data_IF_316702241379
#
_entry.id   IF_316702241379
#
_cell.length_a   1.000
_cell.length_b   1.000
_cell.length_c   1.000
_cell.angle_alpha   90.00
_cell.angle_beta   90.00
_cell.angle_gamma   90.00
#
_symmetry.space_group_name_H-M   'P 1'
#
loop_
_entity.id
_entity.type
_entity.pdbx_description
1 polymer ?
#
# COMPACT_ATOMS: atom_id res chain seq x y z
N UNK A 1 14.90 -17.31 -6.60
CA UNK A 1 13.94 -16.70 -6.42
C UNK A 1 13.65 -17.08 -5.01
N UNK A 2 12.74 -16.49 -4.11
CA UNK A 2 12.25 -16.92 -2.58
C UNK A 2 10.94 -18.17 -2.71
N UNK A 3 10.23 -17.99 -3.74
CA UNK A 3 8.68 -18.97 -3.72
C UNK A 3 9.28 -19.67 -5.27
N UNK A 4 8.81 -21.13 -5.00
CA UNK A 4 8.50 -22.12 -5.80
C UNK A 4 6.95 -20.59 -7.51
N UNK A 5 7.04 -20.95 -8.59
CA UNK A 5 6.20 -20.36 -9.36
C UNK A 5 4.70 -20.84 -8.78
N UNK A 6 4.45 -22.04 -8.34
CA UNK A 6 3.22 -22.65 -7.66
C UNK A 6 3.02 -21.59 -6.10
N UNK A 7 3.98 -21.27 -5.53
CA UNK A 7 3.18 -20.60 -4.34
C UNK A 7 2.95 -19.27 -4.67
N UNK A 8 3.49 -18.51 -5.44
CA UNK A 8 3.43 -17.06 -6.32
C UNK A 8 2.31 -16.99 -7.24
N UNK A 9 1.65 -18.29 -7.51
CA UNK A 9 -0.24 -18.68 -8.29
C UNK A 9 -0.37 -18.49 -7.34
N UNK A 10 -0.34 -19.05 -5.74
CA UNK A 10 -1.07 -19.00 -4.60
C UNK A 10 -1.11 -18.09 -3.79
N UNK A 11 -0.30 -16.83 -3.58
CA UNK A 11 -0.44 -15.81 -3.48
C UNK A 11 -0.86 -14.87 -4.01
N UNK A 12 -0.66 -14.67 -5.37
CA UNK A 12 -1.58 -13.97 -6.08
C UNK A 12 -2.75 -14.11 -6.01
N UNK A 13 -3.24 -15.33 -5.71
CA UNK A 13 -5.25 -15.27 -6.14
C UNK A 13 -5.57 -15.13 -4.30
N UNK A 14 -4.70 -15.16 -3.59
CA UNK A 14 -5.04 -15.29 -2.26
C UNK A 14 -4.89 -13.39 -1.90
N UNK A 15 -4.30 -12.74 -2.72
CA UNK A 15 -4.28 -11.36 -2.31
C UNK A 15 -5.44 -10.82 -3.39
N UNK A 16 -5.79 -11.26 -4.51
CA UNK A 16 -6.60 -10.77 -5.48
C UNK A 16 -8.12 -11.48 -5.52
N UNK A 17 -8.43 -12.13 -3.91
CA UNK A 17 -9.65 -12.47 -4.05
C UNK A 17 -10.11 -11.57 -3.62
N UNK A 18 -11.68 -11.50 -4.16
CA UNK A 18 -12.86 -10.55 -3.68
C UNK A 18 -12.48 -10.16 -2.00
N UNK A 19 -11.85 -11.05 -1.54
CA UNK A 19 -12.23 -11.06 -0.07
C UNK A 19 -11.06 -10.16 0.45
N UNK A 20 -9.71 -10.58 -0.02
CA UNK A 20 -8.81 -9.40 0.49
C UNK A 20 -8.41 -8.18 -0.30
N UNK A 21 -8.84 -8.35 -1.81
CA UNK A 21 -8.96 -7.54 -2.69
C UNK A 21 -9.46 -6.07 -1.84
N UNK A 22 -11.47 -6.22 -1.28
CA UNK A 22 -11.73 -5.33 -0.88
C UNK A 22 -11.65 -5.17 0.31
N UNK A 23 -10.89 -5.65 1.26
CA UNK A 23 -10.68 -5.47 2.60
C UNK A 23 -9.45 -5.03 3.18
N UNK A 24 -8.74 -3.61 3.39
CA UNK A 24 -8.11 -3.44 3.47
C UNK A 24 -7.32 -3.86 4.69
N UNK A 25 -8.41 -3.99 5.79
CA UNK A 25 -7.53 -5.02 6.80
C UNK A 25 -7.76 -6.10 6.99
N UNK A 26 -8.46 -7.02 6.43
CA UNK A 26 -8.07 -8.75 5.57
C UNK A 26 -7.04 -8.55 4.95
N UNK A 27 -6.11 -7.73 4.07
CA UNK A 27 -5.04 -7.82 3.20
C UNK A 27 -3.82 -7.39 4.51
N UNK A 28 -4.00 -5.96 5.28
CA UNK A 28 -2.78 -6.06 6.31
C UNK A 28 -2.98 -7.23 7.44
N UNK A 29 -3.68 -7.90 8.00
CA UNK A 29 -3.80 -9.04 8.43
C UNK A 29 -3.40 -10.10 8.00
N UNK A 30 -3.87 -10.53 6.69
CA UNK A 30 -2.74 -11.59 5.81
C UNK A 30 -1.33 -11.03 5.34
N UNK A 31 -0.97 -9.95 4.81
CA UNK A 31 0.30 -9.59 3.77
C UNK A 31 1.76 -9.63 5.08
N UNK A 32 1.38 -9.46 6.59
CA UNK A 32 2.02 -9.19 7.45
C UNK A 32 2.33 -10.40 8.04
N UNK A 33 3.08 -11.45 8.98
CA UNK A 33 3.64 -12.39 9.05
C UNK A 33 3.31 -11.60 11.27
N UNK A 34 1.75 -10.95 11.49
CA UNK A 34 1.66 -11.13 12.61
C UNK A 34 2.02 -12.15 14.16
N UNK A 35 2.60 -11.42 15.37
CA UNK A 35 2.82 -12.56 16.39
C UNK A 35 3.93 -13.68 15.65
N UNK A 36 3.85 -13.71 14.84
CA UNK A 36 5.29 -14.97 14.31
C UNK A 36 6.44 -15.01 14.74
N UNK A 37 7.18 -15.78 15.85
CA UNK A 37 8.04 -15.96 16.53
C UNK A 37 9.21 -15.36 15.69
N UNK A 38 10.57 -15.00 16.52
CA UNK A 38 11.60 -14.23 15.30
C UNK A 38 11.71 -13.58 14.01
N UNK A 39 10.17 -13.07 14.25
CA UNK A 39 9.99 -11.56 13.13
C UNK A 39 9.88 -10.45 14.29
N UNK A 40 10.14 -9.10 13.30
CA UNK A 40 10.06 -7.81 13.79
C UNK A 40 8.34 -7.69 14.45
N UNK A 41 7.58 -8.13 13.91
CA UNK A 41 5.79 -8.15 14.71
C UNK A 41 5.22 -9.67 15.27
N UNK A 42 6.30 -10.24 16.23
CA UNK A 42 6.60 -11.23 17.53
C UNK A 42 5.52 -10.96 18.26
N UNK A 43 5.38 -9.39 18.69
CA UNK A 43 4.72 -8.60 19.36
C UNK A 43 3.49 -8.69 19.64
N UNK A 44 3.74 -8.57 18.20
CA UNK A 44 2.04 -7.62 17.71
C UNK A 44 0.99 -8.62 17.20
N UNK A 45 0.01 -8.40 17.40
CA UNK A 45 -1.44 -9.47 17.06
C UNK A 45 -2.05 -8.81 16.08
N UNK A 46 -1.59 -7.77 15.14
CA UNK A 46 -2.22 -6.87 14.32
C UNK A 46 -2.34 -5.07 14.37
N UNK A 47 -3.21 -4.66 13.38
CA UNK A 47 -3.22 -2.72 13.86
C UNK A 47 -3.93 -3.00 15.04
N UNK A 48 -4.01 -1.61 15.36
CA UNK A 48 -4.40 -1.04 17.01
C UNK A 48 -5.47 -0.76 16.22
N UNK A 49 -6.41 -0.79 17.56
CA UNK A 49 -8.18 -0.04 17.69
C UNK A 49 -8.32 0.65 16.52
N UNK A 50 -8.03 1.87 16.56
CA UNK A 50 -8.19 3.03 15.90
C UNK A 50 -7.70 3.00 14.51
N UNK A 51 -6.47 2.04 13.88
CA UNK A 51 -6.36 1.29 12.37
C UNK A 51 -7.51 0.79 11.91
N UNK A 52 -7.83 -0.28 12.65
CA UNK A 52 -8.87 -1.30 12.39
C UNK A 52 -10.13 -0.50 12.46
N UNK A 53 -10.25 -0.03 12.79
CA UNK A 53 -11.66 1.17 12.51
C UNK A 53 -11.72 1.87 11.50
N UNK A 54 -10.68 2.55 10.98
CA UNK A 54 -10.77 3.16 9.55
C UNK A 54 -10.69 1.93 8.40
N UNK A 55 -9.56 0.99 8.29
CA UNK A 55 -9.39 0.02 7.27
C UNK A 55 -10.89 -0.68 7.44
N UNK A 56 -11.52 -1.14 8.48
CA UNK A 56 -13.29 -1.30 8.20
C UNK A 56 -14.28 -0.05 7.53
N UNK A 57 -14.05 0.79 7.75
CA UNK A 57 -14.90 2.11 7.29
C UNK A 57 -14.38 2.07 5.47
N UNK A 58 -13.30 2.10 5.21
CA UNK A 58 -12.89 1.67 3.97
C UNK A 58 -13.70 0.93 3.06
N UNK A 59 -13.03 -0.74 3.81
CA UNK A 59 -13.99 -1.72 3.52
C UNK A 59 -15.45 -1.42 3.31
N UNK A 60 -16.00 -0.73 4.28
CA UNK A 60 -17.87 -0.88 4.18
C UNK A 60 -17.68 0.41 2.73
N UNK A 61 -16.98 1.36 2.37
CA UNK A 61 -17.21 2.49 1.63
C UNK A 61 -16.88 1.45 0.19
N UNK A 62 -15.77 0.59 -0.13
CA UNK A 62 -15.66 -0.29 -1.14
C UNK A 62 -17.04 -0.67 -1.43
N UNK A 63 -17.69 -1.82 -0.16
CA UNK A 63 -18.58 -2.65 -0.59
C UNK A 63 -20.08 -1.99 -1.29
N UNK A 64 -19.49 -0.64 -0.78
CA UNK A 64 -21.16 0.21 -1.10
C UNK A 64 -21.38 0.41 -3.01
N UNK A 65 -20.56 -0.02 -3.40
CA UNK A 65 -20.29 0.14 -4.46
C UNK A 65 -19.53 -1.00 -5.06
N UNK A 66 -20.31 -1.91 -4.48
CA UNK A 66 -19.63 -3.42 -5.42
C UNK A 66 -18.53 -4.00 -5.72
N UNK A 67 -17.77 -3.02 -4.33
CA UNK A 67 -16.31 -3.80 -4.78
C UNK A 67 -15.22 -2.49 -5.98
N UNK A 68 -16.44 -1.37 -6.71
CA UNK A 68 -15.13 -0.15 -7.51
C UNK A 68 -15.34 0.30 -6.45
N UNK A 69 -13.91 1.16 -6.40
CA UNK A 69 -13.88 2.42 -5.76
C UNK A 69 -14.78 3.71 -6.43
N UNK A 70 -15.80 3.91 -5.19
CA UNK A 70 -16.90 4.73 -5.57
C UNK A 70 -16.53 6.14 -6.13
N UNK A 71 -17.05 6.56 -7.04
CA UNK A 71 -16.65 8.16 -7.59
C UNK A 71 -16.89 9.18 -6.93
N UNK A 72 -17.55 8.70 -5.68
CA UNK A 72 -17.79 9.80 -4.32
C UNK A 72 -16.03 9.28 -3.13
N UNK A 73 -15.13 10.50 -3.59
CA UNK A 73 -13.73 9.92 -2.68
C UNK A 73 -14.15 9.36 -1.01
N UNK A 74 -13.20 8.74 -0.45
CA UNK A 74 -12.86 8.52 0.86
C UNK A 74 -12.16 9.42 0.98
N UNK A 75 -12.69 10.06 2.14
CA UNK A 75 -11.80 11.01 2.56
C UNK A 75 -11.78 10.59 4.11
N UNK A 76 -10.43 10.57 4.85
CA UNK A 76 -9.93 10.52 6.10
C UNK A 76 -8.79 11.66 6.87
N UNK A 77 -9.06 11.93 7.48
CA UNK A 77 -8.54 12.82 8.82
C UNK A 77 -8.14 12.50 9.87
N UNK A 78 -7.13 12.18 10.41
CA UNK A 78 -6.34 11.62 11.73
C UNK A 78 -5.79 12.79 12.67
N UNK A 79 -5.98 13.10 13.55
CA UNK A 79 -5.42 14.27 14.46
C UNK A 79 -4.99 13.55 15.15
N UNK A 80 -3.85 13.04 15.61
CA UNK A 80 -3.23 12.97 16.94
C UNK A 80 -1.66 13.04 17.47
N UNK A 81 -1.32 12.84 18.75
CA UNK A 81 0.06 12.83 18.81
C UNK A 81 0.88 11.57 18.38
N UNK A 82 2.28 12.21 18.05
CA UNK A 82 3.41 10.93 18.22
C UNK A 82 3.41 9.91 18.47
N UNK A 83 3.99 8.82 17.63
CA UNK A 83 3.91 7.33 18.04
C UNK A 83 3.01 6.75 18.31
N UNK A 84 1.42 7.01 17.80
CA UNK A 84 0.41 6.11 17.85
C UNK A 84 0.27 5.11 16.44
N UNK A 85 1.49 5.30 15.22
CA UNK A 85 1.83 4.70 14.10
C UNK A 85 0.55 4.65 12.82
N UNK A 86 0.70 6.19 12.50
CA UNK A 86 0.28 6.95 11.73
C UNK A 86 1.00 6.61 10.21
N UNK A 87 2.43 6.52 10.33
CA UNK A 87 3.22 6.14 9.03
C UNK A 87 3.12 5.19 8.74
N UNK A 88 2.76 3.90 9.94
CA UNK A 88 2.64 2.39 9.56
C UNK A 88 1.01 2.22 9.09
N UNK A 89 -0.12 3.15 9.43
CA UNK A 89 -1.12 2.90 8.79
C UNK A 89 -1.00 3.53 7.39
N UNK A 90 -0.50 4.35 6.67
CA UNK A 90 -0.28 5.08 5.53
C UNK A 90 0.63 4.33 4.65
N UNK A 91 1.90 3.22 5.14
CA UNK A 91 2.40 1.90 4.54
C UNK A 91 1.82 1.14 3.94
N UNK A 92 0.55 0.73 4.87
CA UNK A 92 -0.42 -0.64 4.63
C UNK A 92 -1.39 0.00 3.61
N UNK A 93 -1.94 1.58 3.10
CA UNK A 93 -2.88 1.91 2.64
C UNK A 93 -2.12 1.78 1.47
N UNK A 94 -0.97 2.50 1.31
CA UNK A 94 -0.05 2.53 -0.04
C UNK A 94 0.41 1.08 -0.31
N UNK A 95 0.84 -0.06 0.52
CA UNK A 95 0.46 -1.22 0.21
C UNK A 95 -0.56 -2.43 -0.15
N UNK A 96 -1.48 -1.88 -0.14
CA UNK A 96 -2.66 -2.27 -0.11
C UNK A 96 -3.24 -1.96 -1.52
N UNK A 97 -3.17 -0.91 -1.93
CA UNK A 97 -3.37 0.01 -3.08
C UNK A 97 -2.92 -0.95 -4.79
N UNK A 98 -1.14 -0.63 -4.27
CA UNK A 98 -0.19 -1.24 -4.62
C UNK A 98 -0.22 -2.52 -5.46
N UNK A 99 -1.20 -3.39 -4.27
CA UNK A 99 -1.32 -5.10 -3.68
C UNK A 99 -2.40 -5.36 -4.69
N UNK A 100 -3.55 -4.74 -4.68
CA UNK A 100 -4.52 -4.89 -5.06
C UNK A 100 -5.27 -4.31 -5.97
N UNK A 101 -5.17 -3.16 -6.24
CA UNK A 101 -5.37 -2.31 -7.28
C UNK A 101 -4.59 -1.72 -8.86
N UNK A 102 -4.20 -3.15 -9.37
CA UNK A 102 -3.50 -3.39 -10.35
C UNK A 102 -3.60 -1.69 -11.18
N UNK A 103 -2.24 -1.21 -12.01
CA UNK A 103 -2.27 0.05 -12.33
C UNK A 103 -2.37 1.70 -11.51
N UNK A 104 -2.76 1.07 -10.39
CA UNK A 104 -2.90 2.51 -9.95
C UNK A 104 -1.56 3.33 -9.52
N UNK A 105 -1.76 4.64 -9.45
CA UNK A 105 -1.23 5.58 -8.93
C UNK A 105 -1.28 6.35 -7.18
N UNK A 106 -0.17 6.12 -6.95
CA UNK A 106 -0.27 6.60 -5.34
C UNK A 106 0.89 7.62 -4.93
N UNK A 107 0.44 8.90 -4.47
CA UNK A 107 1.01 9.90 -4.50
C UNK A 107 1.01 10.06 -2.92
N UNK A 108 2.18 10.12 -2.11
CA UNK A 108 2.80 10.32 -0.73
C UNK A 108 3.49 11.43 -0.23
N UNK A 109 2.33 12.58 0.48
CA UNK A 109 3.13 13.69 0.34
C UNK A 109 3.30 14.34 2.15
N UNK A 110 4.34 15.41 2.11
CA UNK A 110 4.58 15.65 3.41
C UNK A 110 4.82 17.40 3.74
N UNK A 111 4.68 17.72 4.73
CA UNK A 111 5.40 19.38 4.39
C UNK A 111 6.86 19.95 4.01
N UNK A 112 7.34 18.56 4.40
CA UNK A 112 8.74 18.94 4.60
C UNK A 112 9.28 17.49 3.69
N UNK A 113 11.08 17.93 3.12
CA UNK A 113 11.56 16.43 2.44
C UNK A 113 11.90 15.48 3.46
N UNK A 114 12.77 16.63 4.72
CA UNK A 114 12.75 15.99 6.43
C UNK A 114 11.72 14.93 6.32
N UNK A 115 10.67 15.06 6.06
CA UNK A 115 9.35 14.55 6.72
C UNK A 115 8.84 13.17 5.96
N UNK A 116 9.30 13.74 5.00
CA UNK A 116 8.55 12.55 3.37
C UNK A 116 9.71 11.66 3.41
N UNK A 117 10.82 11.95 3.71
CA UNK A 117 12.05 10.98 3.10
C UNK A 117 12.44 10.11 4.25
N UNK A 118 12.65 10.27 5.56
CA UNK A 118 13.79 9.97 6.77
C UNK A 118 12.43 9.55 7.73
N UNK A 119 10.87 9.94 7.63
CA UNK A 119 10.31 9.07 8.41
C UNK A 119 8.80 8.61 7.60
N UNK A 120 8.30 9.00 6.78
CA UNK A 120 7.00 8.59 5.68
C UNK A 120 7.65 6.98 5.10
N UNK A 121 8.49 7.58 4.12
CA UNK A 121 9.16 6.84 2.94
C UNK A 121 10.19 6.01 3.47
N UNK A 122 10.42 6.21 4.71
CA UNK A 122 11.93 5.16 5.20
C UNK A 122 10.71 4.18 6.00
N UNK A 123 9.55 4.36 6.88
CA UNK A 123 8.14 3.92 7.00
C UNK A 123 7.99 2.77 5.99
N UNK A 124 7.79 3.10 5.14
CA UNK A 124 7.06 2.71 4.32
C UNK A 124 7.90 1.71 3.45
N UNK A 125 9.36 1.49 3.42
CA UNK A 125 10.61 0.58 2.77
C UNK A 125 10.33 -0.58 4.20
N UNK A 126 10.61 -0.16 5.43
CA UNK A 126 10.22 -1.06 6.74
C UNK A 126 8.70 -2.02 6.35
N UNK A 127 7.74 -1.07 6.06
CA UNK A 127 6.56 -2.57 5.85
C UNK A 127 6.92 -3.18 4.76
N UNK A 128 7.12 -2.36 3.04
CA UNK A 128 7.33 -3.34 2.23
C UNK A 128 8.20 -4.31 2.71
N UNK A 129 9.35 -4.10 3.29
CA UNK A 129 10.25 -5.61 3.76
C UNK A 129 9.70 -6.54 4.39
N UNK A 130 8.85 -6.55 4.70
CA UNK A 130 7.78 -7.13 6.00
C UNK A 130 6.78 -8.12 5.26
N UNK A 131 6.09 -7.33 4.20
CA UNK A 131 5.29 -8.05 3.07
C UNK A 131 5.75 -9.50 2.56
N UNK A 132 4.44 -10.39 2.81
CA UNK A 132 4.72 -11.41 2.27
C UNK A 132 5.48 -11.52 0.43
N UNK A 133 4.19 -9.96 -0.08
CA UNK A 133 5.07 -9.76 -1.48
C UNK A 133 5.89 -8.97 -1.45
N UNK A 134 6.73 -8.79 -0.61
CA UNK A 134 7.66 -7.62 -1.24
C UNK A 134 8.68 -7.34 -2.38
N UNK A 135 8.60 -8.83 -2.71
CA UNK A 135 9.36 -9.47 -4.23
C UNK A 135 8.81 -8.68 -5.56
N UNK A 136 7.28 -8.20 -4.99
CA UNK A 136 6.62 -7.71 -6.42
C UNK A 136 7.14 -6.49 -6.84
N UNK A 137 7.93 -5.96 -6.22
CA UNK A 137 8.19 -4.25 -6.15
C UNK A 137 9.65 -3.84 -6.10
N UNK A 138 10.19 -3.11 -6.56
CA UNK A 138 11.48 -2.46 -6.18
C UNK A 138 11.18 -1.40 -5.51
N UNK A 139 11.60 -0.55 -4.77
CA UNK A 139 11.84 0.67 -4.07
C UNK A 139 13.06 1.30 -4.40
N UNK A 140 13.08 3.01 -4.84
CA UNK A 140 13.81 3.72 -4.98
C UNK A 140 14.01 4.93 -3.59
N UNK A 141 14.72 5.73 -4.09
CA UNK A 141 14.83 7.01 -3.12
C UNK A 141 12.78 7.86 -2.80
N UNK A 142 12.86 8.11 -4.06
CA UNK A 142 11.36 8.79 -4.15
C UNK A 142 10.20 7.97 -4.65
N UNK A 143 10.37 6.06 -5.43
CA UNK A 143 9.22 5.75 -6.02
C UNK A 143 9.01 4.28 -5.71
N UNK A 144 8.16 3.34 -5.40
CA UNK A 144 8.55 2.26 -5.55
C UNK A 144 7.16 1.40 -6.73
N UNK A 145 7.46 0.72 -7.64
CA UNK A 145 7.26 0.52 -8.61
C UNK A 145 7.49 -1.34 -8.83
N UNK A 146 6.37 -1.72 -9.57
CA UNK A 146 6.57 -3.38 -9.74
C UNK A 146 8.05 -3.44 -10.13
N UNK A 147 8.21 -4.44 -9.85
CA UNK A 147 9.61 -5.41 -10.09
C UNK A 147 9.81 -5.90 -11.80
N UNK A 148 10.94 -6.15 -12.80
CA UNK A 148 10.61 -6.42 -14.04
C UNK A 148 10.01 -7.23 -14.37
N UNK A 149 9.88 -8.65 -13.48
CA UNK A 149 9.79 -10.02 -13.62
C UNK A 149 7.90 -9.50 -13.57
N UNK A 150 7.60 -9.19 -12.96
CA UNK A 150 6.09 -8.68 -12.00
C UNK A 150 5.90 -7.43 -13.16
N UNK A 151 6.41 -6.51 -13.56
CA UNK A 151 5.73 -6.07 -14.30
C UNK A 151 5.41 -6.40 -16.12
N UNK A 152 6.89 -7.55 -16.11
CA UNK A 152 6.25 -8.27 -17.57
C UNK A 152 5.18 -9.19 -17.31
N UNK A 153 4.81 -9.97 -16.25
CA UNK A 153 3.58 -11.02 -16.16
C UNK A 153 2.34 -9.94 -16.21
N UNK A 154 2.27 -8.45 -15.70
CA UNK A 154 1.07 -7.70 -15.89
C UNK A 154 0.71 -7.36 -16.95
N UNK A 155 1.57 -6.81 -18.00
CA UNK A 155 2.17 -6.70 -19.45
C UNK A 155 1.41 -7.75 -20.51
N UNK A 156 1.59 -8.84 -19.84
CA UNK A 156 1.87 -10.43 -20.68
C UNK A 156 0.62 -11.26 -21.00
N UNK A 157 0.33 -11.38 -19.82
CA UNK A 157 -1.29 -12.16 -19.14
C UNK A 157 -2.22 -11.46 -18.40
N UNK A 158 -1.97 -10.18 -17.74
CA UNK A 158 -2.89 -9.25 -17.59
C UNK A 158 -3.63 -8.06 -18.81
N UNK A 159 -2.65 -7.72 -19.58
CA UNK A 159 -2.96 -6.43 -20.62
C UNK A 159 -2.94 -5.04 -19.51
N UNK A 160 -1.96 -5.18 -18.24
CA UNK A 160 -2.24 -3.71 -17.42
C UNK A 160 -0.96 -2.94 -17.99
N UNK A 161 -1.34 -1.68 -18.28
CA UNK A 161 -0.64 -0.56 -18.43
C UNK A 161 0.37 -0.48 -17.06
N UNK A 162 1.15 -0.44 -17.32
CA UNK A 162 2.25 -0.24 -16.15
C UNK A 162 2.72 1.58 -15.89
N UNK A 163 2.97 1.72 -16.89
CA UNK A 163 3.29 3.16 -17.31
C UNK A 163 3.08 4.29 -16.06
N UNK A 164 2.12 4.13 -15.69
CA UNK A 164 1.11 4.98 -13.93
C UNK A 164 1.05 4.14 -13.11
N UNK A 165 1.68 2.76 -13.18
CA UNK A 165 1.35 2.22 -11.83
C UNK A 165 2.96 2.43 -10.60
N UNK A 166 2.58 3.35 -10.15
CA UNK A 166 3.66 3.03 -8.77
C UNK A 166 2.95 4.16 -7.18
N UNK A 167 3.92 3.99 -6.65
CA UNK A 167 4.02 4.89 -5.61
C UNK A 167 5.06 5.54 -5.85
N UNK A 168 4.85 7.07 -4.92
CA UNK A 168 5.68 8.16 -5.28
C UNK A 168 5.69 9.57 -3.94
N UNK A 169 6.81 9.40 -3.94
CA UNK A 169 7.35 10.31 -2.48
C UNK A 169 7.34 12.04 -3.49
N UNK A 170 6.12 12.71 -3.27
CA UNK A 170 6.18 13.89 -3.74
C UNK A 170 5.95 15.16 -2.27
N UNK A 171 6.77 16.10 -2.85
CA UNK A 171 6.87 17.18 -1.88
C UNK A 171 5.73 18.28 -2.14
N UNK A 172 4.70 18.64 -1.13
CA UNK A 172 3.47 19.72 -1.49
C UNK A 172 3.71 20.92 -1.21
N UNK A 173 3.85 21.67 -1.85
CA UNK A 173 4.29 23.22 -1.60
C UNK A 173 3.26 24.11 -1.64
N UNK A 174 2.92 24.81 -0.54
CA UNK A 174 1.49 25.95 -0.73
C UNK A 174 2.00 27.11 -1.48
N UNK A 175 3.15 27.28 -2.35
CA UNK A 175 3.68 28.01 -3.29
C UNK A 175 3.26 27.71 -4.35
N UNK A 176 3.16 26.39 -4.43
CA UNK A 176 3.30 26.06 -5.87
C UNK A 176 1.66 24.82 -6.14
N UNK A 177 0.53 25.07 -5.89
CA UNK A 177 -0.25 24.02 -5.53
C UNK A 177 -0.79 23.42 -7.08
N UNK A 178 -0.34 24.21 -7.58
CA UNK A 178 -0.40 23.27 -9.06
C UNK A 178 0.54 22.20 -10.17
N UNK A 179 1.33 22.25 -9.22
CA UNK A 179 2.50 21.12 -9.32
C UNK A 179 2.09 20.01 -8.83
N UNK A 180 0.89 19.86 -8.21
CA UNK A 180 0.39 18.59 -7.88
C UNK A 180 -1.29 18.13 -8.96
N UNK A 181 -1.17 19.06 -10.25
CA UNK A 181 -2.43 19.39 -11.13
C UNK A 181 -1.77 18.56 -12.46
N UNK A 182 -0.44 18.22 -12.35
CA UNK A 182 0.08 17.94 -13.56
C UNK A 182 0.37 16.78 -13.59
N UNK A 183 0.04 15.98 -12.47
CA UNK A 183 -0.14 13.94 -12.15
C UNK A 183 -1.21 13.66 -12.67
N UNK A 184 -1.86 14.04 -14.74
CA UNK A 184 -2.62 13.07 -15.23
C UNK A 184 -1.60 12.03 -15.94
#
# INVERSE_FOLDING_TARGET
MKYSAQDEKRLMSEIWSMEIKNSPLKFVKYIFEWGKEGTPLEKFTGPRKWQEKILKEMEIHIARNNGEMDPSMFRKAVASGRGIGKSAFVSWIVLWMLSTRLGSTVIVTANTEQQLRSRTWAELGKWMTLALNNHWFVRSATTIKPAPWFEELLKRDLKIDTGYYYAQAQLWSAETPDAFAGVH
#
